data_IF_371410477146
#
_entry.id   IF_371410477146
#
_cell.length_a   1.000
_cell.length_b   1.000
_cell.length_c   1.000
_cell.angle_alpha   90.00
_cell.angle_beta   90.00
_cell.angle_gamma   90.00
#
_symmetry.space_group_name_H-M   'P 1'
#
loop_
_entity.id
_entity.type
_entity.pdbx_description
1 polymer ?
#
# COMPACT_ATOMS: atom_id res chain seq x y z
N UNK A 1 -6.69 10.75 7.36
CA UNK A 1 -6.95 11.19 5.84
C UNK A 1 -8.45 10.28 5.46
N UNK A 2 -8.05 9.49 5.35
CA UNK A 2 -9.52 8.74 4.90
C UNK A 2 -10.68 8.44 5.28
N UNK A 3 -10.38 8.32 6.92
CA UNK A 3 -11.62 8.25 7.85
C UNK A 3 -12.33 9.78 7.25
N UNK A 4 -11.60 10.82 6.83
CA UNK A 4 -12.22 12.63 6.71
C UNK A 4 -12.97 12.20 6.07
N UNK A 5 -12.60 11.95 4.66
CA UNK A 5 -13.10 11.44 3.32
C UNK A 5 -14.29 10.61 3.39
N UNK A 6 -13.99 9.39 4.09
CA UNK A 6 -15.48 8.51 4.03
C UNK A 6 -16.48 8.95 4.72
N UNK A 7 -16.21 9.81 5.86
CA UNK A 7 -17.32 10.65 7.00
C UNK A 7 -17.91 11.45 5.76
N UNK A 8 -16.89 12.34 5.26
CA UNK A 8 -17.68 13.82 4.36
C UNK A 8 -18.56 13.12 3.02
N UNK A 9 -18.07 11.64 2.09
CA UNK A 9 -19.23 11.31 1.40
C UNK A 9 -20.35 10.91 1.80
N UNK A 10 -20.48 9.76 3.27
CA UNK A 10 -21.64 9.73 3.94
C UNK A 10 -22.07 11.27 4.07
N UNK A 11 -21.76 11.77 4.54
CA UNK A 11 -22.33 13.33 4.43
C UNK A 11 -23.29 13.86 3.61
N UNK A 12 -22.41 13.80 2.31
CA UNK A 12 -22.80 13.66 0.87
C UNK A 12 -24.09 13.26 0.71
N UNK A 13 -24.22 12.17 1.17
CA UNK A 13 -25.51 10.93 0.68
C UNK A 13 -24.93 9.70 -0.01
N UNK A 14 -23.23 9.57 -0.23
CA UNK A 14 -22.90 8.70 -0.57
C UNK A 14 -23.28 7.56 -0.08
N UNK A 15 -23.84 5.78 -0.16
CA UNK A 15 -24.15 4.90 0.06
C UNK A 15 -22.59 4.14 0.32
N UNK A 16 -21.95 4.09 1.79
CA UNK A 16 -20.81 3.11 2.10
C UNK A 16 -20.84 2.11 2.62
N UNK A 17 -20.55 0.85 2.36
CA UNK A 17 -20.82 -0.14 3.19
C UNK A 17 -19.22 -0.78 3.48
N UNK A 18 -19.19 -0.84 4.89
CA UNK A 18 -17.92 -1.42 5.26
C UNK A 18 -18.11 -2.85 5.91
N UNK A 19 -17.34 -3.64 5.53
CA UNK A 19 -16.61 -4.83 6.03
C UNK A 19 -17.95 -5.79 4.84
N UNK A 20 -17.48 -5.53 3.50
CA UNK A 20 -18.13 -5.62 2.83
C UNK A 20 -17.27 -6.27 1.91
N UNK A 21 -17.17 -7.43 1.40
CA UNK A 21 -16.30 -8.37 0.31
C UNK A 21 -16.80 -8.79 -0.76
N UNK A 22 -16.52 -8.30 -2.35
CA UNK A 22 -16.84 -8.38 -3.38
C UNK A 22 -16.12 -9.85 -3.58
N UNK A 23 -16.98 -10.59 -3.68
CA UNK A 23 -16.80 -11.98 -4.00
C UNK A 23 -16.72 -12.72 -5.70
N UNK A 24 -17.61 -11.93 -6.10
CA UNK A 24 -17.90 -12.30 -7.60
C UNK A 24 -17.72 -11.04 -8.82
N UNK A 25 -18.37 -11.08 -9.80
CA UNK A 25 -19.02 -10.21 -10.96
C UNK A 25 -19.05 -10.59 -12.77
N UNK A 26 -19.99 -10.61 -12.63
CA UNK A 26 -20.92 -10.61 -13.96
C UNK A 26 -21.55 -10.06 -14.49
N UNK A 27 -20.30 -9.33 -15.58
CA UNK A 27 -20.60 -9.17 -16.76
C UNK A 27 -21.86 -8.69 -18.04
N UNK A 28 -22.80 -8.28 -17.90
CA UNK A 28 -23.60 -8.72 -19.55
C UNK A 28 -23.32 -7.57 -20.25
N UNK A 29 -23.48 -8.40 -21.71
CA UNK A 29 -23.88 -7.89 -23.01
C UNK A 29 -23.51 -6.46 -23.11
N UNK A 30 -24.71 -5.43 -22.31
CA UNK A 30 -24.57 -3.71 -22.49
C UNK A 30 -23.49 -3.32 -21.73
N UNK A 31 -22.70 -3.99 -20.72
CA UNK A 31 -21.74 -3.55 -19.76
C UNK A 31 -22.31 -3.52 -18.39
N UNK A 32 -23.49 -3.92 -17.88
CA UNK A 32 -24.16 -3.62 -16.79
C UNK A 32 -23.56 -4.93 -15.98
N UNK A 33 -23.79 -5.20 -14.95
CA UNK A 33 -22.89 -6.00 -13.64
C UNK A 33 -24.15 -6.43 -12.67
N UNK A 34 -23.89 -7.62 -12.21
CA UNK A 34 -23.97 -8.71 -11.43
C UNK A 34 -23.02 -8.36 -10.83
N UNK A 35 -22.80 -7.65 -9.52
CA UNK A 35 -21.60 -8.10 -8.17
C UNK A 35 -22.55 -8.92 -6.85
N UNK A 36 -22.04 -9.67 -6.65
CA UNK A 36 -21.99 -10.40 -5.90
C UNK A 36 -21.19 -9.99 -4.41
N UNK A 37 -21.70 -10.05 -3.54
CA UNK A 37 -21.21 -9.19 -2.28
C UNK A 37 -21.40 -9.91 -1.15
N UNK A 38 -20.41 -9.68 0.03
CA UNK A 38 -20.61 -11.40 1.26
C UNK A 38 -20.59 -10.16 2.52
N UNK A 39 -21.49 -9.80 3.26
CA UNK A 39 -21.59 -9.19 4.23
C UNK A 39 -20.60 -9.71 5.44
N UNK A 40 -20.37 -9.15 6.27
CA UNK A 40 -19.65 -9.40 8.05
C UNK A 40 -20.29 -10.33 8.66
N UNK A 41 -21.53 -10.85 8.54
CA UNK A 41 -22.06 -12.01 8.87
C UNK A 41 -21.36 -13.52 7.94
N UNK A 42 -21.52 -12.68 6.33
CA UNK A 42 -21.05 -13.52 5.59
C UNK A 42 -22.37 -14.26 5.09
N UNK A 43 -23.05 -13.46 4.91
CA UNK A 43 -24.69 -13.53 4.27
C UNK A 43 -24.10 -13.15 2.57
N UNK A 44 -24.76 -13.77 1.58
CA UNK A 44 -24.76 -13.28 0.36
C UNK A 44 -25.83 -11.94 -0.20
N UNK A 45 -25.80 -11.08 -0.97
CA UNK A 45 -26.46 -10.55 -1.55
C UNK A 45 -26.14 -9.96 -2.69
N UNK A 46 -26.87 -9.30 -3.59
CA UNK A 46 -26.21 -9.33 -5.27
C UNK A 46 -26.57 -7.28 -5.20
N UNK A 47 -25.89 -6.73 -6.12
CA UNK A 47 -25.56 -4.91 -6.15
C UNK A 47 -25.52 -5.46 -8.01
N UNK A 48 -27.02 -4.65 -8.80
CA UNK A 48 -26.69 -4.23 -10.35
C UNK A 48 -26.00 -2.55 -10.31
N UNK A 49 -25.04 -3.15 -11.37
CA UNK A 49 -24.47 -1.34 -11.50
C UNK A 49 -24.26 -1.51 -12.98
N UNK A 50 -24.72 -0.17 -13.39
CA UNK A 50 -24.37 0.11 -15.03
C UNK A 50 -22.46 0.03 -15.36
N UNK A 51 -21.86 0.67 -14.10
CA UNK A 51 -20.22 0.56 -14.45
C UNK A 51 -19.70 0.05 -12.77
N UNK A 52 -18.56 -0.28 -12.93
CA UNK A 52 -17.35 -0.55 -11.64
C UNK A 52 -16.45 -0.07 -11.89
N UNK A 53 -15.82 1.00 -11.00
CA UNK A 53 -14.21 0.99 -10.56
C UNK A 53 -13.88 0.46 -9.26
N UNK A 54 -13.20 0.12 -10.12
CA UNK A 54 -12.42 -0.86 -8.89
C UNK A 54 -10.96 -0.08 -8.34
N UNK A 55 -10.81 0.02 -6.74
CA UNK A 55 -9.94 1.08 -6.04
C UNK A 55 -9.56 -0.16 -5.15
N UNK A 56 -9.81 -1.30 -4.98
CA UNK A 56 -9.26 -2.30 -4.20
C UNK A 56 -7.90 -2.24 -3.51
N UNK A 57 -6.73 -1.72 -4.41
CA UNK A 57 -5.35 -1.58 -3.92
C UNK A 57 -4.80 -2.66 -4.14
N UNK A 58 -4.15 -3.25 -3.21
CA UNK A 58 -3.57 -4.25 -3.34
C UNK A 58 -4.60 -5.72 -3.62
N UNK A 59 -5.45 -5.42 -2.82
CA UNK A 59 -6.77 -6.42 -2.97
C UNK A 59 -7.16 -6.98 -4.29
N UNK A 60 -6.80 -5.72 -5.19
CA UNK A 60 -6.80 -6.25 -6.56
C UNK A 60 -8.36 -7.50 -6.76
N UNK A 61 -8.97 -6.83 -6.90
CA UNK A 61 -10.38 -7.65 -6.54
C UNK A 61 -10.92 -7.79 -8.04
N UNK A 62 -11.48 -7.35 -8.98
CA UNK A 62 -11.66 -7.28 -10.67
C UNK A 62 -10.44 -7.80 -10.98
N UNK A 63 -9.03 -7.37 -11.12
CA UNK A 63 -8.14 -7.98 -11.77
C UNK A 63 -7.92 -9.68 -11.82
N UNK A 64 -7.99 -9.94 -10.20
CA UNK A 64 -8.20 -11.13 -10.01
C UNK A 64 -9.37 -12.38 -10.51
N UNK A 65 -10.47 -11.59 -10.45
CA UNK A 65 -11.78 -11.96 -10.86
C UNK A 65 -11.79 -11.99 -12.21
N UNK A 66 -11.06 -11.31 -13.10
CA UNK A 66 -11.38 -11.20 -14.35
C UNK A 66 -10.36 -11.99 -15.45
N UNK A 67 -9.26 -12.40 -14.57
CA UNK A 67 -7.63 -12.74 -14.85
C UNK A 67 -7.03 -11.65 -15.49
N UNK A 68 -7.00 -10.59 -15.17
CA UNK A 68 -6.70 -9.67 -15.58
C UNK A 68 -5.09 -9.31 -15.60
N UNK A 69 -4.27 -10.30 -14.14
CA UNK A 69 -3.09 -10.05 -13.55
C UNK A 69 -2.05 -10.41 -14.70
N UNK A 70 -0.75 -9.52 -14.28
CA UNK A 70 0.42 -10.03 -15.33
C UNK A 70 1.46 -9.45 -14.79
N UNK A 71 2.41 -9.72 -14.84
CA UNK A 71 3.81 -9.28 -14.56
C UNK A 71 4.37 -7.67 -14.70
N UNK A 72 4.48 -7.38 -13.60
CA UNK A 72 4.79 -5.62 -13.89
C UNK A 72 6.49 -6.04 -14.85
N UNK A 73 6.51 -4.43 -15.59
CA UNK A 73 7.54 -4.46 -16.16
C UNK A 73 8.74 -3.96 -15.63
N UNK A 74 8.69 -3.05 -14.65
CA UNK A 74 9.48 -3.15 -13.24
C UNK A 74 10.13 -4.35 -12.87
N UNK A 75 11.52 -4.02 -12.00
CA UNK A 75 11.52 -5.04 -11.55
C UNK A 75 11.33 -5.38 -10.01
N UNK A 76 11.49 -6.14 -9.55
CA UNK A 76 10.35 -6.98 -8.54
C UNK A 76 11.26 -5.91 -6.75
N UNK A 77 10.86 -5.38 -6.41
CA UNK A 77 10.67 -4.18 -5.65
C UNK A 77 10.07 -4.91 -4.58
N UNK A 78 10.50 -4.84 -2.94
CA UNK A 78 10.14 -5.42 -1.63
C UNK A 78 10.12 -4.16 -1.04
N UNK A 79 9.21 -4.24 0.33
CA UNK A 79 9.58 -3.44 1.36
C UNK A 79 9.80 -3.89 2.67
N UNK A 80 10.31 -2.96 3.40
CA UNK A 80 10.64 -3.67 4.90
C UNK A 80 10.34 -2.32 5.56
N UNK A 81 9.39 -2.07 6.84
CA UNK A 81 8.89 -1.09 7.49
C UNK A 81 8.99 -1.20 9.30
N UNK A 82 8.83 -0.12 9.79
CA UNK A 82 8.30 0.02 11.26
C UNK A 82 7.46 1.04 11.33
N UNK A 83 7.51 1.61 12.66
CA UNK A 83 6.91 2.59 13.77
C UNK A 83 7.91 2.75 15.02
N UNK A 84 8.36 3.67 14.97
CA UNK A 84 9.43 3.96 16.15
C UNK A 84 8.80 4.96 17.40
N UNK A 85 8.95 5.12 18.09
CA UNK A 85 8.93 6.43 19.20
C UNK A 85 10.22 7.06 19.12
N UNK A 86 10.21 8.31 18.24
CA UNK A 86 11.39 9.20 17.59
C UNK A 86 11.86 9.93 18.65
N UNK A 87 12.39 9.65 19.30
CA UNK A 87 12.92 10.57 20.73
C UNK A 87 13.92 11.42 20.32
N UNK A 88 14.51 11.32 19.09
CA UNK A 88 15.41 11.83 18.41
C UNK A 88 15.03 12.95 17.25
N UNK A 89 13.93 12.97 17.20
CA UNK A 89 13.34 13.82 16.34
C UNK A 89 13.77 15.35 16.44
N UNK A 90 14.06 15.82 15.33
CA UNK A 90 14.11 17.81 15.37
C UNK A 90 13.74 18.42 15.67
N UNK A 91 13.46 19.22 16.12
CA UNK A 91 12.15 20.18 17.19
C UNK A 91 11.64 21.27 15.73
N UNK A 92 10.49 22.08 15.70
CA UNK A 92 10.21 22.86 14.92
C UNK A 92 9.39 22.34 13.70
N UNK A 93 9.73 22.78 12.50
CA UNK A 93 9.09 22.38 11.25
C UNK A 93 9.73 21.12 10.44
N UNK A 94 11.35 21.25 11.16
CA UNK A 94 12.50 19.80 10.55
C UNK A 94 11.75 18.73 11.08
N UNK A 95 11.19 18.60 11.86
CA UNK A 95 10.30 16.95 12.87
C UNK A 95 9.29 16.78 12.44
N UNK A 96 8.42 17.82 11.35
CA UNK A 96 7.08 17.86 10.48
C UNK A 96 7.42 17.07 9.22
N UNK A 97 8.61 17.14 8.68
CA UNK A 97 8.44 16.73 7.06
C UNK A 97 8.77 15.62 6.88
N UNK A 98 7.80 15.25 5.87
CA UNK A 98 7.91 13.78 5.39
C UNK A 98 9.42 13.95 4.52
N UNK A 99 10.46 13.25 4.77
CA UNK A 99 11.76 13.26 3.95
C UNK A 99 12.05 12.00 3.61
N UNK A 100 12.87 11.44 2.77
CA UNK A 100 13.85 10.20 2.28
C UNK A 100 15.72 10.16 2.21
N UNK A 101 15.55 9.22 2.25
CA UNK A 101 17.33 9.33 1.57
C UNK A 101 17.29 8.06 0.73
N UNK A 102 18.33 8.76 -0.15
CA UNK A 102 18.55 7.32 -1.30
C UNK A 102 20.01 7.18 -1.23
N UNK A 103 19.42 5.29 -1.15
CA UNK A 103 20.50 4.74 -0.91
C UNK A 103 21.71 4.37 -2.09
N UNK A 104 20.59 4.14 -3.27
CA UNK A 104 20.97 3.36 -4.55
C UNK A 104 19.86 3.34 -5.28
N UNK A 105 20.44 3.91 -6.91
CA UNK A 105 19.26 4.07 -7.81
C UNK A 105 17.79 3.26 -7.50
N UNK A 106 18.01 2.53 -6.82
CA UNK A 106 16.70 1.70 -7.09
C UNK A 106 16.15 1.11 -5.31
N UNK A 107 16.93 1.98 -4.31
CA UNK A 107 16.50 1.65 -2.81
C UNK A 107 16.68 2.94 -2.54
N UNK A 108 15.85 3.08 -1.23
CA UNK A 108 16.00 4.41 -0.40
C UNK A 108 14.94 4.11 0.31
N UNK A 109 15.19 5.13 1.98
CA UNK A 109 13.79 5.01 3.12
C UNK A 109 13.45 6.31 3.37
N UNK A 110 11.90 6.03 3.49
CA UNK A 110 11.27 7.13 3.83
C UNK A 110 11.06 7.07 5.42
N UNK A 111 10.83 8.23 5.69
CA UNK A 111 10.80 8.87 6.99
C UNK A 111 9.67 9.82 7.36
N UNK A 112 8.76 9.34 7.71
CA UNK A 112 7.20 9.62 8.08
C UNK A 112 6.69 10.38 9.44
N UNK A 113 7.02 11.30 9.87
CA UNK A 113 6.99 11.35 11.12
C UNK A 113 5.27 11.67 11.76
N UNK A 114 4.44 11.65 12.33
CA UNK A 114 3.32 11.54 12.97
C UNK A 114 3.37 12.82 13.83
N UNK A 115 1.63 13.01 14.34
CA UNK A 115 1.82 13.89 15.29
C UNK A 115 1.84 13.47 16.58
N UNK A 116 1.59 12.27 17.20
CA UNK A 116 1.56 11.20 18.55
C UNK A 116 3.04 11.15 18.74
N UNK A 117 3.88 11.24 18.08
CA UNK A 117 5.42 11.13 18.54
C UNK A 117 6.32 10.01 17.93
N UNK A 118 5.77 9.12 16.91
CA UNK A 118 5.94 8.16 16.51
C UNK A 118 6.53 8.78 15.01
N UNK A 119 7.45 8.00 14.56
CA UNK A 119 7.34 7.85 12.81
C UNK A 119 7.45 6.86 12.41
N UNK A 120 6.55 6.53 11.28
CA UNK A 120 7.38 5.45 10.46
C UNK A 120 8.55 5.76 9.58
N UNK A 121 9.54 4.71 9.24
CA UNK A 121 10.39 4.29 9.09
C UNK A 121 10.18 3.46 7.58
N UNK A 122 11.06 2.95 6.64
CA UNK A 122 10.86 1.65 6.04
C UNK A 122 12.03 2.21 4.35
N UNK A 123 12.56 1.11 4.29
CA UNK A 123 12.48 1.19 3.35
C UNK A 123 12.53 0.19 1.70
N UNK A 124 12.13 1.25 0.31
CA UNK A 124 11.41 0.43 -0.53
C UNK A 124 13.27 -0.07 -1.41
N UNK A 125 13.43 -1.11 -1.99
CA UNK A 125 14.46 -1.20 -2.97
C UNK A 125 14.10 -2.65 -3.82
N UNK A 126 15.28 -2.71 -4.40
CA UNK A 126 15.13 -4.25 -5.07
C UNK A 126 14.88 -5.23 -4.34
N UNK A 127 14.60 -6.70 -4.26
CA UNK A 127 14.02 -7.42 -3.88
C UNK A 127 15.47 -8.22 -3.64
N UNK A 128 16.06 -8.58 -4.32
CA UNK A 128 17.40 -8.97 -4.12
C UNK A 128 18.51 -8.14 -2.88
N UNK A 129 18.35 -6.74 -2.92
CA UNK A 129 19.31 -6.28 -2.40
C UNK A 129 18.81 -6.36 -0.45
N UNK A 130 16.69 -5.93 -0.57
CA UNK A 130 16.71 -6.39 0.84
C UNK A 130 16.79 -7.35 1.53
N UNK A 131 16.40 -8.48 0.59
CA UNK A 131 16.69 -9.98 1.05
C UNK A 131 18.40 -10.30 1.37
N UNK A 132 19.16 -9.57 0.68
CA UNK A 132 20.43 -9.43 1.09
C UNK A 132 20.90 -9.27 2.80
N UNK A 133 20.55 -9.00 3.41
CA UNK A 133 20.49 -8.71 4.65
C UNK A 133 20.05 -9.58 5.59
N UNK A 134 20.70 -10.42 6.33
CA UNK A 134 20.34 -12.14 7.00
C UNK A 134 19.74 -11.05 8.49
N UNK A 135 19.21 -12.40 9.17
CA UNK A 135 18.40 -12.25 10.16
C UNK A 135 16.47 -11.96 10.16
N UNK A 136 16.13 -11.71 11.50
CA UNK A 136 14.63 -11.69 11.53
C UNK A 136 14.34 -10.60 10.50
N UNK A 137 13.16 -9.73 10.83
CA UNK A 137 12.89 -8.59 10.51
C UNK A 137 13.23 -7.53 10.54
N UNK A 138 13.46 -7.39 12.52
CA UNK A 138 14.08 -6.68 12.73
C UNK A 138 15.72 -6.02 12.76
N UNK A 139 16.39 -7.19 12.87
CA UNK A 139 17.35 -7.88 12.64
C UNK A 139 17.88 -6.77 11.06
N UNK A 140 17.14 -7.27 10.02
CA UNK A 140 17.48 -6.30 8.84
C UNK A 140 17.27 -5.16 8.48
N UNK A 141 15.90 -4.51 9.51
CA UNK A 141 15.14 -3.47 9.19
C UNK A 141 16.70 -2.80 10.34
N UNK A 142 17.16 -3.05 11.33
CA UNK A 142 18.53 -1.99 11.55
C UNK A 142 19.60 -2.12 10.83
N UNK A 143 19.70 -3.85 10.44
CA UNK A 143 21.26 -3.33 9.70
C UNK A 143 21.37 -2.53 8.30
N UNK A 144 19.86 -1.98 7.58
CA UNK A 144 19.61 -1.50 6.70
C UNK A 144 19.94 -0.27 6.89
N UNK A 145 19.21 0.26 8.63
CA UNK A 145 19.51 1.89 8.56
C UNK A 145 20.99 2.17 8.82
N UNK A 146 21.67 1.21 9.26
CA UNK A 146 23.56 1.15 9.34
C UNK A 146 23.56 2.29 7.49
N UNK A 147 23.33 2.09 6.39
CA UNK A 147 23.08 1.88 5.12
C UNK A 147 23.11 3.47 4.95
N UNK A 148 21.94 4.06 5.95
CA UNK A 148 21.53 5.80 5.80
C UNK A 148 22.77 6.46 6.53
N UNK A 149 22.66 7.27 5.25
CA UNK A 149 24.03 8.19 5.74
C UNK A 149 23.18 9.36 6.66
N UNK A 150 22.14 9.72 6.58
CA UNK A 150 21.18 11.27 7.06
C UNK A 150 20.83 10.61 8.48
N UNK A 151 20.23 9.06 8.43
CA UNK A 151 19.40 9.00 9.28
C UNK A 151 19.61 7.97 10.58
N UNK A 152 21.12 7.02 10.11
CA UNK A 152 21.33 6.20 11.05
C UNK A 152 21.66 7.03 12.41
N UNK A 153 21.95 7.73 12.49
CA UNK A 153 22.27 8.58 14.02
C UNK A 153 20.82 8.34 14.79
N UNK A 154 20.07 8.90 14.00
CA UNK A 154 18.68 9.29 14.57
C UNK A 154 17.83 7.47 15.06
N UNK A 155 18.26 6.46 14.43
CA UNK A 155 17.29 5.38 14.10
C UNK A 155 18.19 4.36 15.09
N UNK A 156 19.12 4.64 14.91
CA UNK A 156 19.93 3.69 15.49
C UNK A 156 19.37 2.88 17.03
N UNK A 157 19.44 1.79 17.35
CA UNK A 157 19.02 1.20 18.68
C UNK A 157 18.31 1.67 19.23
N UNK A 158 16.89 2.40 18.13
CA UNK A 158 15.23 2.80 18.92
C UNK A 158 14.42 1.19 18.88
N UNK A 159 13.88 1.20 19.91
CA UNK A 159 12.76 0.29 19.50
C UNK A 159 11.66 0.26 18.20
N UNK A 160 11.20 -0.74 17.69
CA UNK A 160 9.97 -0.92 17.31
C UNK A 160 8.89 -0.38 17.70
N UNK A 161 7.61 -0.08 17.50
CA UNK A 161 6.65 -0.47 18.32
C UNK A 161 6.03 -1.78 17.72
N UNK A 162 6.05 -2.53 16.59
CA UNK A 162 6.05 -3.57 16.36
C UNK A 162 6.63 -4.04 15.58
N UNK A 163 7.14 -5.74 15.64
CA UNK A 163 7.63 -6.29 14.59
C UNK A 163 7.89 -5.77 13.13
N UNK A 164 9.00 -5.77 12.71
CA UNK A 164 9.12 -4.44 11.12
C UNK A 164 8.04 -5.51 10.00
N UNK A 165 7.40 -4.98 9.53
CA UNK A 165 6.61 -6.01 8.26
C UNK A 165 7.50 -6.15 6.92
N UNK A 166 7.48 -6.87 6.49
CA UNK A 166 8.23 -7.17 4.40
C UNK A 166 7.29 -7.26 3.80
N UNK A 167 6.99 -6.50 2.72
CA UNK A 167 6.31 -7.01 1.51
C UNK A 167 6.97 -6.94 0.29
N UNK A 168 6.58 -7.93 0.11
CA UNK A 168 7.47 -8.67 -1.29
C UNK A 168 6.88 -8.36 -2.64
N UNK A 169 7.29 -8.36 -3.61
CA UNK A 169 6.77 -8.22 -5.08
C UNK A 169 5.30 -7.53 -5.31
N UNK A 170 5.28 -6.48 -4.42
CA UNK A 170 4.09 -5.18 -4.70
C UNK A 170 3.72 -4.81 -5.65
N UNK A 171 4.72 -4.88 -7.20
CA UNK A 171 4.76 -4.24 -8.11
C UNK A 171 3.82 -5.47 -9.01
N UNK A 172 2.46 -5.10 -9.57
CA UNK A 172 1.83 -6.20 -10.28
C UNK A 172 1.46 -5.01 -11.52
N UNK A 173 1.00 -5.38 -12.65
CA UNK A 173 0.31 -4.70 -13.83
C UNK A 173 -0.71 -5.61 -13.84
N UNK A 174 -1.76 -5.21 -14.88
CA UNK A 174 -2.51 -5.95 -15.34
C UNK A 174 -2.73 -5.66 -17.57
N UNK A 175 -3.39 -6.75 -17.61
CA UNK A 175 -3.79 -6.52 -19.07
C UNK A 175 -4.81 -5.93 -19.56
N UNK A 176 -5.16 -5.47 -18.88
CA UNK A 176 -6.58 -4.28 -19.86
C UNK A 176 -6.35 -3.26 -18.52
N UNK A 177 -6.78 -2.10 -18.79
CA UNK A 177 -7.15 -1.20 -17.18
C UNK A 177 -8.33 -0.92 -17.33
N UNK A 178 -9.46 -0.77 -18.27
CA UNK A 178 -10.48 -0.67 -18.38
C UNK A 178 -11.57 -1.57 -19.31
N UNK A 179 -13.04 -1.76 -18.94
CA UNK A 179 -13.17 -2.96 -20.21
C UNK A 179 -14.80 -2.22 -20.38
N UNK A 180 -15.58 -3.42 -20.88
CA UNK A 180 -16.66 -2.61 -20.84
C UNK A 180 -18.07 -3.12 -19.82
N UNK A 181 -17.74 -2.13 -19.12
CA UNK A 181 -18.57 -1.92 -17.37
C UNK A 181 -17.77 -1.66 -16.08
N UNK A 182 -16.09 -1.39 -16.66
CA UNK A 182 -15.55 -1.13 -15.65
C UNK A 182 -14.00 -0.48 -16.10
N UNK A 183 -13.69 0.18 -14.81
CA UNK A 183 -12.24 0.55 -14.86
C UNK A 183 -11.32 0.24 -13.26
N UNK A 184 -9.96 0.09 -13.58
CA UNK A 184 -9.57 0.21 -12.77
C UNK A 184 -8.46 1.07 -12.32
N UNK A 185 -8.44 1.74 -10.85
CA UNK A 185 -7.75 2.91 -10.59
C UNK A 185 -6.70 2.12 -8.88
N UNK A 186 -5.52 3.38 -9.28
CA UNK A 186 -4.48 3.04 -8.34
C UNK A 186 -4.13 2.09 -8.33
N UNK A 187 -3.59 1.20 -7.56
CA UNK A 187 -2.69 0.08 -6.94
C UNK A 187 -3.59 -1.16 -7.36
N UNK A 188 -4.70 -1.24 -8.01
CA UNK A 188 -5.57 -2.01 -8.50
C UNK A 188 -5.18 -2.20 -9.90
N UNK A 189 -4.42 -1.17 -10.19
CA UNK A 189 -4.17 -1.48 -11.82
C UNK A 189 -2.54 -1.25 -11.82
N UNK A 190 -1.73 -0.82 -11.61
CA UNK A 190 -1.16 -0.73 -11.42
C UNK A 190 0.15 -0.21 -10.16
N UNK A 191 1.03 -0.69 -9.33
CA UNK A 191 1.96 -0.04 -7.96
C UNK A 191 2.94 0.52 -8.73
N UNK A 192 3.12 2.11 -9.11
CA UNK A 192 4.56 2.22 -9.20
C UNK A 192 5.05 3.07 -7.87
N UNK A 193 6.53 3.14 -8.20
CA UNK A 193 7.17 3.81 -7.01
C UNK A 193 6.32 5.39 -6.58
N UNK A 194 6.10 5.95 -5.36
CA UNK A 194 5.98 7.12 -5.38
C UNK A 194 6.65 7.90 -5.40
N UNK A 195 7.91 7.95 -5.53
CA UNK A 195 9.04 8.97 -5.37
C UNK A 195 9.77 8.41 -6.92
N UNK A 196 9.72 7.52 -7.40
CA UNK A 196 10.74 7.70 -8.61
C UNK A 196 10.02 7.27 -9.94
#
# INVERSE_FOLDING_TARGET
>A
FDNVLAKELVNRGVDISFEHEVVDVIFNEDGTSKTSIKDEEGNLYFVHAKHIIDSSGYGRVLPRLLDLDKPSAIPEHSSIFAHVKDSRRPDGEEGTLITFDVLDKDTWLWVIPFSNGDTSIGFVGLTEFIDSFEGDTSERLQSMLKHSKYYHDRFEGLDFNFPPVSIKNFSKSVKQLYGKGYALTGNSAEFLDPVF
#
